data_IF_763277697919
#
_entry.id   IF_763277697919
#
_cell.length_a   1.000
_cell.length_b   1.000
_cell.length_c   1.000
_cell.angle_alpha   90.00
_cell.angle_beta   90.00
_cell.angle_gamma   90.00
#
_symmetry.space_group_name_H-M   'P 1'
#
loop_
_entity.id
_entity.type
_entity.pdbx_description
1 polymer ?
#
# COMPACT_ATOMS: atom_id res chain seq x y z
N UNK A 1 -1.30 13.24 -20.34
CA UNK A 1 -1.59 11.90 -20.47
C UNK A 1 -0.22 10.93 -20.73
N UNK A 2 0.30 10.61 -19.50
CA UNK A 2 1.78 9.66 -19.33
C UNK A 2 1.99 8.28 -19.65
N UNK A 3 1.81 8.12 -21.26
CA UNK A 3 2.45 6.96 -22.23
C UNK A 3 3.32 6.07 -21.39
N UNK A 4 3.18 5.95 -19.54
CA UNK A 4 4.14 5.57 -19.07
C UNK A 4 3.98 3.93 -19.02
N UNK A 5 4.16 2.82 -18.76
CA UNK A 5 3.57 1.62 -17.80
C UNK A 5 3.36 1.95 -16.55
N UNK A 6 2.21 1.73 -16.15
CA UNK A 6 1.28 1.28 -14.74
C UNK A 6 2.39 0.89 -13.93
N UNK A 7 2.77 1.27 -12.92
CA UNK A 7 2.89 0.79 -11.74
C UNK A 7 3.10 -0.96 -11.44
N UNK A 8 1.64 -0.99 -11.25
CA UNK A 8 0.53 -2.05 -11.44
C UNK A 8 -0.52 -1.92 -11.92
N UNK A 9 -1.12 -3.38 -12.51
CA UNK A 9 -2.13 -3.30 -13.24
C UNK A 9 -3.13 -4.87 -12.78
N UNK A 10 -4.36 -4.82 -13.08
CA UNK A 10 -4.83 -6.06 -12.57
C UNK A 10 -6.08 -5.93 -13.99
N UNK A 11 -5.97 -7.20 -14.71
CA UNK A 11 -6.86 -7.21 -16.19
C UNK A 11 -8.17 -8.80 -15.98
N UNK A 12 -9.30 -8.02 -15.38
CA UNK A 12 -10.55 -9.28 -15.57
C UNK A 12 -9.84 -10.05 -14.05
N UNK A 13 -9.02 -9.68 -13.00
CA UNK A 13 -9.18 -10.09 -11.82
C UNK A 13 -10.57 -10.66 -10.73
N UNK A 14 -10.35 -12.59 -10.75
CA UNK A 14 -11.16 -13.04 -10.38
C UNK A 14 -10.98 -13.97 -8.93
N UNK A 15 -11.35 -13.72 -7.40
CA UNK A 15 -10.91 -13.98 -6.95
C UNK A 15 -12.29 -14.94 -5.94
N UNK A 16 -11.91 -16.27 -5.91
CA UNK A 16 -12.86 -17.23 -5.17
C UNK A 16 -12.06 -17.56 -3.81
N UNK A 17 -12.88 -17.57 -2.30
CA UNK A 17 -12.19 -18.56 -1.62
C UNK A 17 -13.35 -19.26 -1.36
N UNK A 18 -12.72 -20.49 -0.54
CA UNK A 18 -13.94 -21.70 -0.37
C UNK A 18 -14.10 -22.55 -1.64
N UNK A 19 -15.21 -23.55 -1.57
CA UNK A 19 -15.39 -24.29 -2.49
C UNK A 19 -16.93 -24.90 -2.61
N UNK A 20 -17.70 -25.20 -3.52
CA UNK A 20 -19.14 -25.79 -4.01
C UNK A 20 -19.81 -24.48 -3.01
N UNK A 21 -21.08 -24.67 -2.17
CA UNK A 21 -22.04 -23.66 -1.80
C UNK A 21 -21.36 -22.72 -0.58
N UNK A 22 -20.38 -22.71 -0.47
CA UNK A 22 -19.00 -21.84 0.59
C UNK A 22 -18.71 -21.08 0.07
N UNK A 23 -18.48 -21.08 -1.67
CA UNK A 23 -17.79 -20.25 -1.69
C UNK A 23 -18.09 -18.77 -2.41
N UNK A 24 -17.36 -18.33 -1.66
CA UNK A 24 -17.08 -16.44 -2.22
C UNK A 24 -16.48 -16.27 -2.94
N UNK A 25 -16.84 -14.98 -3.95
CA UNK A 25 -16.62 -14.63 -5.14
C UNK A 25 -15.91 -12.97 -4.17
N UNK A 26 -15.18 -12.92 -4.05
CA UNK A 26 -14.27 -11.68 -3.04
C UNK A 26 -13.44 -10.28 -4.06
N UNK A 27 -13.11 -11.14 -5.48
CA UNK A 27 -13.34 -10.16 -7.10
C UNK A 27 -13.69 -10.50 -7.87
N UNK A 28 -14.68 -9.44 -8.47
CA UNK A 28 -15.37 -10.15 -9.99
C UNK A 28 -15.70 -9.71 -11.23
N UNK A 29 -13.98 -9.81 -11.65
CA UNK A 29 -14.05 -9.35 -13.06
C UNK A 29 -13.23 -7.90 -13.19
N UNK A 30 -12.79 -7.78 -11.71
CA UNK A 30 -11.73 -6.15 -11.48
C UNK A 30 -10.76 -6.47 -12.85
N UNK A 31 -10.89 -4.76 -13.29
CA UNK A 31 -9.88 -4.63 -14.29
C UNK A 31 -9.25 -3.16 -13.87
N UNK A 32 -7.93 -2.68 -13.24
CA UNK A 32 -7.59 -1.78 -12.46
C UNK A 32 -5.92 -1.70 -12.86
N UNK A 33 -5.69 -0.11 -13.03
CA UNK A 33 -4.23 0.53 -13.23
C UNK A 33 -3.65 1.18 -12.52
N UNK A 34 -2.93 1.34 -11.83
CA UNK A 34 -2.12 2.02 -10.88
C UNK A 34 -1.26 2.84 -11.59
N UNK A 35 -1.40 4.13 -11.44
CA UNK A 35 -0.16 4.82 -12.86
C UNK A 35 1.08 5.55 -12.05
N UNK A 36 2.13 4.91 -12.32
CA UNK A 36 3.66 5.23 -11.94
C UNK A 36 4.13 6.74 -11.07
N UNK A 37 3.93 7.03 -10.19
CA UNK A 37 3.96 8.30 -9.26
C UNK A 37 3.24 9.06 -9.19
N UNK A 38 1.79 8.18 -8.59
CA UNK A 38 0.36 8.61 -8.33
C UNK A 38 0.37 7.62 -7.23
N UNK A 39 -0.07 8.61 -6.08
CA UNK A 39 -1.05 8.16 -4.92
C UNK A 39 -2.10 8.02 -5.18
N UNK A 40 -2.76 6.69 -5.18
CA UNK A 40 -4.24 6.30 -5.17
C UNK A 40 -4.61 5.65 -3.98
N UNK A 41 -6.03 5.37 -3.55
CA UNK A 41 -6.67 5.14 -2.85
C UNK A 41 -7.75 4.13 -3.30
N UNK A 42 -8.04 2.92 -2.31
CA UNK A 42 -9.10 2.13 -2.68
C UNK A 42 -10.11 2.15 -1.77
N UNK A 43 -11.35 2.21 -1.95
CA UNK A 43 -12.16 2.67 -0.71
C UNK A 43 -13.55 1.57 -1.25
N UNK A 44 -14.32 1.38 -0.02
CA UNK A 44 -15.89 0.94 -0.25
C UNK A 44 -15.98 0.28 1.15
N UNK A 45 -17.32 -0.42 1.30
CA UNK A 45 -17.73 -1.12 2.58
C UNK A 45 -17.25 -2.29 3.18
N UNK A 46 -17.00 -2.42 3.96
CA UNK A 46 -16.77 -3.73 4.57
C UNK A 46 -17.07 -5.05 3.51
N UNK A 47 -16.32 -5.88 3.65
CA UNK A 47 -16.40 -6.87 2.78
C UNK A 47 -16.26 -6.91 1.25
N UNK A 48 -16.23 -5.63 0.50
CA UNK A 48 -16.02 -5.13 -0.78
C UNK A 48 -14.65 -6.15 -1.37
N UNK A 49 -13.83 -6.33 -0.70
CA UNK A 49 -13.10 -6.83 -1.69
C UNK A 49 -11.51 -6.08 -1.81
N UNK A 50 -11.41 -4.99 -1.24
CA UNK A 50 -10.32 -4.10 -1.04
C UNK A 50 -9.56 -4.71 -0.73
N UNK A 51 -8.95 -5.49 0.42
CA UNK A 51 -7.91 -6.21 0.87
C UNK A 51 -7.34 -7.05 0.03
N UNK A 52 -8.64 -7.91 -0.31
CA UNK A 52 -8.34 -8.61 -1.73
C UNK A 52 -7.20 -8.45 -2.60
N UNK A 53 -8.25 -7.48 -3.35
CA UNK A 53 -7.42 -6.83 -4.74
C UNK A 53 -5.88 -6.47 -4.48
N UNK A 54 -5.59 -5.46 -3.08
CA UNK A 54 -4.14 -5.09 -2.71
C UNK A 54 -3.19 -6.28 -2.80
N UNK A 55 -3.68 -7.48 -2.10
CA UNK A 55 -3.14 -8.57 -1.66
C UNK A 55 -3.35 -9.58 -3.23
N UNK A 56 -3.66 -9.41 -3.79
CA UNK A 56 -3.94 -10.46 -5.16
C UNK A 56 -2.43 -8.71 -6.26
N UNK A 57 -2.88 -7.88 -6.18
CA UNK A 57 -2.14 -7.06 -6.66
C UNK A 57 -0.45 -6.97 -6.72
N UNK A 58 -0.46 -7.16 -5.16
CA UNK A 58 1.10 -7.07 -4.42
C UNK A 58 1.63 -8.49 -4.68
N UNK A 59 1.06 -10.00 -5.14
CA UNK A 59 1.51 -11.16 -4.77
C UNK A 59 1.11 -12.11 -3.67
N UNK A 60 0.64 -11.20 -2.82
CA UNK A 60 0.79 -11.63 -1.29
C UNK A 60 -0.87 -12.68 -1.31
N UNK A 61 -1.74 -12.86 -1.98
CA UNK A 61 -2.95 -14.28 -2.71
C UNK A 61 -2.75 -14.19 -4.08
N UNK A 62 -3.29 -15.51 -4.32
CA UNK A 62 -3.47 -15.62 -5.98
C UNK A 62 -4.41 -15.46 -5.89
N UNK A 63 -4.91 -14.78 -7.75
CA UNK A 63 -5.80 -15.09 -8.32
C UNK A 63 -6.12 -16.00 -8.78
N UNK A 64 -7.82 -16.48 -8.61
CA UNK A 64 -8.47 -17.51 -9.64
C UNK A 64 -8.37 -17.27 -10.67
N UNK A 65 -8.69 -16.00 -11.91
CA UNK A 65 -8.69 -16.26 -12.68
C UNK A 65 -8.38 -14.55 -13.11
N UNK A 66 -7.77 -13.96 -14.64
CA UNK A 66 -7.36 -12.73 -14.77
C UNK A 66 -5.70 -13.05 -14.70
N UNK A 67 -5.18 -11.60 -15.02
CA UNK A 67 -3.85 -11.30 -14.98
C UNK A 67 -3.50 -10.27 -14.02
N UNK A 68 -1.99 -10.58 -13.42
CA UNK A 68 -1.50 -8.97 -12.76
C UNK A 68 -0.13 -8.94 -13.34
N UNK A 69 -0.40 -7.73 -13.09
CA UNK A 69 1.27 -7.17 -13.69
C UNK A 69 2.00 -6.23 -12.34
N UNK A 70 3.09 -6.35 -12.06
CA UNK A 70 4.05 -5.21 -11.05
C UNK A 70 4.74 -4.76 -12.30
N UNK A 71 4.78 -2.92 -12.86
CA UNK A 71 5.49 -2.68 -13.91
C UNK A 71 5.24 -3.81 -15.18
N UNK A 72 6.36 -4.15 -15.74
CA UNK A 72 6.67 -5.06 -16.81
C UNK A 72 6.28 -6.54 -16.15
N UNK A 73 6.03 -7.26 -15.44
CA UNK A 73 6.35 -8.31 -14.78
C UNK A 73 4.55 -9.02 -14.51
N UNK A 74 4.32 -10.41 -15.20
CA UNK A 74 3.19 -10.62 -15.05
C UNK A 74 3.31 -11.82 -13.22
N UNK A 75 2.73 -12.04 -12.47
CA UNK A 75 2.83 -12.41 -11.42
C UNK A 75 2.41 -14.40 -11.54
N UNK A 76 1.55 -13.95 -12.41
CA UNK A 76 1.43 -15.74 -12.57
C UNK A 76 2.09 -16.36 -13.18
N UNK A 77 2.78 -15.95 -13.77
CA UNK A 77 4.35 -16.57 -14.71
C UNK A 77 4.82 -17.10 -13.79
N UNK A 78 5.15 -16.54 -12.28
CA UNK A 78 6.44 -16.63 -11.44
C UNK A 78 6.29 -17.86 -10.62
N UNK A 79 7.28 -18.46 -9.68
CA UNK A 79 7.49 -19.11 -9.06
C UNK A 79 7.31 -18.68 -7.63
N UNK A 80 7.25 -19.33 -6.68
CA UNK A 80 7.25 -18.88 -5.04
C UNK A 80 8.68 -17.58 -4.80
N UNK A 81 9.94 -18.13 -5.36
CA UNK A 81 11.20 -18.06 -5.61
C UNK A 81 10.89 -16.52 -6.01
N UNK A 82 10.80 -16.56 -7.71
CA UNK A 82 10.45 -15.30 -7.77
C UNK A 82 9.62 -14.58 -7.46
N UNK A 83 8.68 -14.76 -7.18
CA UNK A 83 7.37 -14.16 -6.41
C UNK A 83 8.45 -13.20 -5.13
N UNK A 84 8.92 -14.04 -4.36
CA UNK A 84 9.71 -13.39 -3.12
C UNK A 84 10.44 -12.80 -3.54
N UNK A 85 11.65 -12.81 -4.38
CA UNK A 85 12.35 -11.41 -5.43
C UNK A 85 11.28 -10.43 -5.58
N UNK A 86 10.79 -10.24 -6.61
CA UNK A 86 10.21 -9.42 -6.97
C UNK A 86 9.35 -8.65 -5.89
N UNK A 87 8.71 -9.32 -4.97
CA UNK A 87 8.18 -8.55 -3.14
C UNK A 87 9.09 -7.89 -2.62
N UNK A 88 10.36 -8.63 -2.45
CA UNK A 88 11.67 -8.04 -1.72
C UNK A 88 12.02 -6.36 -2.74
N UNK A 89 12.34 -6.63 -4.14
CA UNK A 89 12.98 -5.65 -4.53
C UNK A 89 12.21 -4.57 -5.23
N UNK A 90 10.67 -5.07 -5.82
CA UNK A 90 9.97 -3.92 -6.17
C UNK A 90 8.61 -3.48 -5.75
N UNK A 91 8.15 -4.09 -4.17
CA UNK A 91 7.37 -3.66 -3.76
C UNK A 91 7.35 -3.46 -1.91
N UNK A 92 7.02 -2.33 -1.82
CA UNK A 92 7.11 -1.99 0.03
C UNK A 92 5.47 -1.85 0.52
N UNK A 93 5.50 -2.49 2.02
CA UNK A 93 3.93 -3.00 2.50
C UNK A 93 4.29 -1.72 4.19
N UNK A 94 3.23 -1.38 3.92
CA UNK A 94 2.87 -0.86 5.06
C UNK A 94 1.30 -1.40 5.69
N UNK A 95 1.47 -1.56 6.83
CA UNK A 95 0.34 -2.43 7.54
C UNK A 95 -0.03 -1.85 8.76
N UNK A 96 -1.31 -1.94 8.77
CA UNK A 96 -2.05 -1.33 10.06
C UNK A 96 -1.48 -1.83 11.39
N UNK A 97 -0.90 -2.86 11.47
CA UNK A 97 -0.24 -3.46 12.61
C UNK A 97 1.01 -3.64 12.71
N UNK A 98 1.65 -2.43 11.98
CA UNK A 98 3.31 -1.67 12.15
C UNK A 98 4.37 -3.05 11.53
N UNK A 99 3.97 -4.15 11.73
CA UNK A 99 4.96 -5.47 11.99
C UNK A 99 6.35 -5.50 12.02
N UNK A 100 6.85 -4.49 12.65
CA UNK A 100 8.36 -3.80 13.26
C UNK A 100 8.73 -5.27 14.22
N UNK A 101 9.70 -5.75 13.58
CA UNK A 101 10.79 -6.76 14.80
C UNK A 101 11.25 -5.65 16.11
N UNK A 102 10.61 -6.79 17.29
CA UNK A 102 10.47 -5.86 18.23
C UNK A 102 12.14 -5.45 19.07
N UNK A 103 12.91 -6.60 18.59
CA UNK A 103 14.46 -6.66 18.53
C UNK A 103 15.26 -5.73 18.43
N UNK A 104 14.72 -5.09 17.30
CA UNK A 104 15.86 -4.02 16.27
C UNK A 104 15.22 -2.67 16.85
N UNK A 105 16.16 -1.79 16.35
CA UNK A 105 15.84 -0.65 16.88
C UNK A 105 15.08 0.11 15.43
N UNK A 106 14.44 1.15 15.63
CA UNK A 106 14.14 2.02 14.56
C UNK A 106 14.97 1.81 13.10
N UNK A 107 16.35 2.03 13.13
CA UNK A 107 17.31 2.20 12.02
C UNK A 107 17.56 0.94 11.20
N UNK A 108 17.34 -0.11 12.66
CA UNK A 108 17.37 -1.52 12.03
C UNK A 108 16.40 -1.72 11.63
N UNK A 109 15.05 -1.52 12.04
CA UNK A 109 14.16 -1.78 11.32
C UNK A 109 13.82 -1.06 9.72
N UNK A 110 14.33 0.09 9.47
CA UNK A 110 14.04 0.80 8.41
C UNK A 110 15.23 0.00 7.32
N UNK A 111 16.17 -0.35 7.61
CA UNK A 111 17.54 -1.02 7.10
C UNK A 111 17.06 -2.48 6.73
N UNK A 112 16.17 -2.94 7.28
CA UNK A 112 15.80 -4.26 7.14
C UNK A 112 15.75 -5.32 6.00
N UNK A 113 15.08 -4.60 5.01
CA UNK A 113 14.42 -4.99 3.39
C UNK A 113 16.15 -4.72 2.42
N UNK A 114 16.74 -4.27 2.90
CA UNK A 114 18.46 -4.15 2.34
C UNK A 114 19.04 -5.43 3.06
N UNK A 115 19.22 -5.22 3.80
CA UNK A 115 19.98 -6.41 4.95
C UNK A 115 19.53 -7.70 4.82
N UNK A 116 17.74 -8.35 4.29
CA UNK A 116 18.11 -9.05 3.81
C UNK A 116 17.84 -10.01 2.33
N UNK A 117 18.24 -8.56 1.57
CA UNK A 117 18.51 -8.89 0.33
C UNK A 117 19.84 -8.99 0.25
N UNK A 118 20.84 -8.88 1.05
CA UNK A 118 22.79 -8.70 0.78
C UNK A 118 22.69 -7.49 0.31
N UNK A 119 22.00 -6.44 -0.02
CA UNK A 119 22.09 -5.29 -0.19
C UNK A 119 23.02 -3.78 0.74
N UNK A 120 23.91 -2.97 0.41
CA UNK A 120 24.21 -1.96 1.30
C UNK A 120 23.12 -0.83 1.16
N UNK A 121 22.28 -0.36 2.04
CA UNK A 121 21.38 1.01 2.19
C UNK A 121 22.03 1.69 1.51
N UNK A 122 21.68 2.55 0.52
CA UNK A 122 21.44 3.95 -0.24
C UNK A 122 21.59 5.03 0.86
N UNK A 123 22.66 5.31 1.48
CA UNK A 123 23.08 5.82 2.86
C UNK A 123 22.32 7.55 2.67
N UNK A 124 22.19 8.13 1.52
CA UNK A 124 22.03 9.33 1.42
C UNK A 124 20.13 9.27 1.49
N UNK A 125 19.68 8.31 0.55
CA UNK A 125 18.42 8.23 0.57
C UNK A 125 17.59 7.78 1.87
N UNK A 126 18.49 7.09 2.89
CA UNK A 126 18.11 6.60 3.78
C UNK A 126 17.94 7.30 5.10
N UNK A 127 18.81 8.22 4.90
CA UNK A 127 18.42 10.12 5.79
C UNK A 127 17.92 10.48 5.69
N UNK A 128 17.65 10.96 4.17
CA UNK A 128 16.51 11.51 3.59
C UNK A 128 15.14 11.25 3.94
N UNK A 129 14.63 10.32 3.58
CA UNK A 129 13.51 9.50 4.43
C UNK A 129 13.38 9.50 5.87
N UNK A 130 14.29 9.41 6.66
CA UNK A 130 14.60 9.33 8.59
C UNK A 130 14.27 11.31 8.56
N UNK A 131 14.83 11.89 7.86
CA UNK A 131 14.53 13.41 8.21
C UNK A 131 13.28 13.90 7.45
N UNK A 132 12.60 13.23 6.22
CA UNK A 132 11.12 13.84 6.07
C UNK A 132 10.13 13.18 6.95
N UNK A 133 10.37 12.21 7.69
CA UNK A 133 9.52 10.97 8.46
C UNK A 133 9.78 11.77 10.24
N UNK A 134 10.45 12.38 10.46
CA UNK A 134 11.57 13.36 11.59
C UNK A 134 11.75 11.88 12.89
N UNK A 135 12.07 11.10 12.58
CA UNK A 135 12.42 10.41 12.90
C UNK A 135 14.24 10.31 13.45
N UNK A 136 15.38 11.09 13.51
CA UNK A 136 16.49 11.02 13.38
C UNK A 136 16.51 11.17 14.94
N UNK A 137 15.81 11.89 16.09
CA UNK A 137 15.99 11.99 17.15
C UNK A 137 15.64 10.37 18.01
N UNK A 138 14.80 9.02 17.20
CA UNK A 138 14.40 7.86 17.60
C UNK A 138 15.16 6.98 17.22
N UNK A 139 16.20 7.28 16.44
CA UNK A 139 16.90 5.67 15.58
C UNK A 139 17.51 4.82 16.54
N UNK A 140 17.58 4.80 17.78
CA UNK A 140 18.24 4.18 18.87
C UNK A 140 17.40 3.28 19.45
N UNK A 141 16.06 3.84 19.41
CA UNK A 141 15.07 3.00 20.01
C UNK A 141 14.14 1.78 19.50
N UNK A 142 13.99 1.15 20.22
CA UNK A 142 13.25 -0.14 20.10
C UNK A 142 11.44 0.29 20.04
N UNK A 143 10.81 -0.72 19.02
CA UNK A 143 9.30 -0.60 18.64
C UNK A 143 8.83 -0.08 20.42
N UNK A 144 9.08 -0.95 21.35
CA UNK A 144 8.34 -0.51 22.78
C UNK A 144 8.69 0.76 23.22
N UNK A 145 9.62 1.08 22.65
CA UNK A 145 9.70 2.75 23.15
C UNK A 145 9.42 3.87 22.17
N UNK A 146 8.67 3.39 21.16
CA UNK A 146 7.95 4.44 20.54
C UNK A 146 6.28 3.99 20.41
N UNK A 147 6.20 5.46 20.37
CA UNK A 147 4.49 5.58 19.94
C UNK A 147 4.11 4.95 19.31
N UNK A 148 2.79 5.07 18.81
CA UNK A 148 2.01 4.19 17.63
C UNK A 148 2.37 4.88 16.37
N UNK A 149 2.01 6.04 16.25
CA UNK A 149 2.69 6.65 15.29
C UNK A 149 4.18 7.05 14.93
N UNK A 150 5.11 6.79 16.28
CA UNK A 150 6.54 6.90 15.70
C UNK A 150 6.73 5.73 14.82
N UNK A 151 6.31 4.70 15.53
CA UNK A 151 6.15 3.28 15.08
C UNK A 151 5.71 3.02 13.53
N UNK A 152 4.82 3.56 13.11
CA UNK A 152 3.98 3.86 11.89
C UNK A 152 4.88 4.39 10.68
N UNK A 153 5.79 5.19 11.39
CA UNK A 153 6.48 6.04 10.22
C UNK A 153 7.66 5.52 10.27
N UNK A 154 8.23 4.71 11.24
CA UNK A 154 9.20 3.51 11.32
C UNK A 154 8.27 2.37 9.63
N UNK A 155 7.76 1.94 9.79
CA UNK A 155 7.23 1.18 9.33
C UNK A 155 7.13 1.64 7.72
N UNK A 156 6.80 2.54 7.60
CA UNK A 156 6.43 3.45 6.15
C UNK A 156 7.63 4.29 5.97
N UNK A 157 8.77 4.65 6.21
CA UNK A 157 10.42 4.67 5.91
C UNK A 157 10.95 3.28 5.12
N UNK A 158 10.39 2.06 6.01
CA UNK A 158 10.83 0.87 6.24
C UNK A 158 10.48 0.58 4.68
N UNK A 159 9.30 0.58 4.19
CA UNK A 159 8.41 -0.01 3.16
C UNK A 159 9.65 0.79 1.83
N UNK A 160 9.73 2.19 2.20
CA UNK A 160 10.35 2.96 0.96
C UNK A 160 12.35 2.55 0.81
N UNK A 161 12.52 2.29 2.19
CA UNK A 161 13.71 2.48 2.21
C UNK A 161 14.84 1.48 1.06
N UNK A 162 14.50 0.31 0.28
CA UNK A 162 14.66 -0.61 -1.01
C UNK A 162 14.67 0.27 -2.30
N UNK A 163 13.80 1.47 -1.94
CA UNK A 163 13.33 2.07 -3.48
C UNK A 163 12.23 1.31 -4.07
N UNK A 164 11.40 0.70 -3.92
CA UNK A 164 10.67 0.17 -4.55
C UNK A 164 9.42 0.49 -5.76
N UNK A 165 9.15 0.13 -6.83
CA UNK A 165 8.11 0.39 -8.00
C UNK A 165 6.72 0.79 -7.23
N UNK A 166 6.28 0.34 -6.15
CA UNK A 166 5.34 0.51 -6.03
C UNK A 166 5.32 0.21 -4.08
N UNK A 167 4.35 1.16 -3.32
CA UNK A 167 4.18 1.06 -2.18
C UNK A 167 2.35 0.57 -1.93
N UNK A 168 2.20 -0.61 -1.46
CA UNK A 168 0.74 -1.08 -0.87
C UNK A 168 1.14 -0.60 0.68
N UNK A 169 -0.38 -0.06 1.06
CA UNK A 169 -0.67 0.53 2.12
C UNK A 169 -2.05 -0.24 3.07
N UNK A 170 -2.13 -1.36 3.63
CA UNK A 170 -3.25 -1.41 4.41
C UNK A 170 -3.60 -0.83 5.53
N UNK A 171 -5.06 0.05 5.53
CA UNK A 171 -5.35 0.62 6.61
C UNK A 171 -3.83 1.32 7.24
N UNK A 172 -2.71 2.13 6.92
CA UNK A 172 -1.81 2.76 7.42
C UNK A 172 -1.97 3.42 8.47
N UNK A 173 -3.23 4.10 8.41
CA UNK A 173 -3.71 4.99 10.06
C UNK A 173 -4.69 4.27 10.90
N UNK A 174 -5.43 3.37 10.76
CA UNK A 174 -6.46 2.68 11.43
C UNK A 174 -5.59 2.15 13.02
N UNK A 175 -4.94 2.46 13.51
CA UNK A 175 -4.85 2.54 14.88
C UNK A 175 -3.93 4.16 15.42
N UNK A 176 -4.09 4.48 14.47
CA UNK A 176 -3.41 6.28 15.04
C UNK A 176 -4.99 7.22 15.49
N UNK A 177 -4.25 8.05 16.35
CA UNK A 177 -4.50 9.54 16.37
C UNK A 177 -4.95 10.41 15.15
N UNK A 178 -5.57 11.89 15.05
CA UNK A 178 -5.71 12.48 13.83
C UNK A 178 -4.54 12.88 13.47
N UNK A 179 -3.51 13.52 14.65
CA UNK A 179 -2.46 13.96 14.86
C UNK A 179 -1.29 12.90 13.69
N UNK A 180 -1.01 11.89 14.41
CA UNK A 180 -0.37 10.57 13.83
C UNK A 180 -0.75 10.30 12.37
N UNK A 181 -1.86 10.23 12.42
CA UNK A 181 -2.09 10.17 10.89
C UNK A 181 -2.25 11.00 9.85
N UNK A 182 -2.26 12.36 10.32
CA UNK A 182 -1.81 12.92 9.16
C UNK A 182 -0.39 13.44 9.30
N UNK A 183 0.52 12.57 9.91
CA UNK A 183 1.85 12.64 9.65
C UNK A 183 2.15 11.67 8.89
N UNK A 184 1.71 10.48 9.00
CA UNK A 184 2.08 9.43 8.16
C UNK A 184 1.18 9.64 6.80
N UNK A 185 0.25 10.06 6.92
CA UNK A 185 -0.69 10.51 5.14
C UNK A 185 0.75 11.50 4.42
N UNK A 186 0.72 12.50 5.38
CA UNK A 186 1.78 13.79 4.78
C UNK A 186 2.93 13.34 4.19
N UNK A 187 3.77 12.20 4.68
CA UNK A 187 4.86 11.60 4.21
C UNK A 187 4.12 10.89 3.27
N UNK A 188 3.62 9.73 3.26
CA UNK A 188 3.51 8.42 1.65
C UNK A 188 2.93 10.01 0.75
N UNK A 189 2.13 10.90 1.34
CA UNK A 189 1.74 12.38 0.03
C UNK A 189 3.63 13.15 -0.45
N UNK A 190 4.36 13.38 0.23
CA UNK A 190 5.65 13.95 -0.08
C UNK A 190 6.23 12.69 -0.59
N UNK A 191 6.33 11.45 -0.31
CA UNK A 191 6.95 10.70 -0.95
C UNK A 191 6.76 10.68 -2.42
N UNK A 192 5.44 10.73 -2.77
CA UNK A 192 5.25 10.55 -4.31
C UNK A 192 5.44 11.90 -4.98
N UNK A 193 5.39 13.14 -4.21
CA UNK A 193 5.14 14.12 -5.17
C UNK A 193 7.08 14.43 -5.10
N UNK A 194 7.74 14.33 -3.85
CA UNK A 194 9.57 14.46 -4.39
C UNK A 194 9.78 13.48 -4.65
N UNK A 195 9.26 12.22 -4.33
CA UNK A 195 10.19 11.05 -4.75
C UNK A 195 10.21 9.95 -5.24
N UNK A 196 9.28 10.42 -6.71
CA UNK A 196 8.34 10.43 -7.71
C UNK A 196 8.08 8.34 -7.23
N UNK A 197 7.27 8.38 -5.75
CA UNK A 197 7.18 7.23 -5.36
C UNK A 197 5.48 6.95 -5.74
N UNK A 198 5.34 5.65 -5.86
CA UNK A 198 3.99 5.07 -6.02
C UNK A 198 3.31 4.74 -5.10
N UNK A 199 2.13 4.90 -4.83
CA UNK A 199 1.23 4.63 -3.56
C UNK A 199 -0.05 3.88 -4.30
N UNK A 200 -0.24 3.00 -3.36
CA UNK A 200 -1.67 2.53 -2.89
C UNK A 200 -1.93 1.96 -2.11
N UNK A 201 -3.41 2.98 -1.51
CA UNK A 201 -3.46 3.24 -0.06
C UNK A 201 -4.86 2.21 0.06
N UNK A 202 -5.37 1.10 0.46
CA UNK A 202 -6.74 0.56 1.06
C UNK A 202 -6.94 1.24 2.54
N UNK A 203 -8.48 1.96 2.58
CA UNK A 203 -8.91 2.81 3.41
C UNK A 203 -10.48 2.71 3.32
N UNK A 204 -11.05 3.22 4.65
CA UNK A 204 -12.20 3.17 5.11
C UNK A 204 -12.71 4.71 5.31
N UNK A 205 -11.34 5.13 5.84
CA UNK A 205 -11.70 6.78 6.42
C UNK A 205 -11.50 7.75 5.21
N UNK A 206 -12.77 8.15 5.04
CA UNK A 206 -12.50 9.72 3.70
C UNK A 206 -11.60 10.05 3.87
N UNK A 207 -11.22 10.88 4.70
CA UNK A 207 -10.16 12.00 5.28
C UNK A 207 -8.68 11.37 5.00
N UNK A 208 -8.48 9.76 5.19
CA UNK A 208 -7.45 9.86 5.05
C UNK A 208 -7.10 9.55 2.92
N UNK A 209 -8.32 9.02 2.68
CA UNK A 209 -8.53 8.97 0.63
C UNK A 209 -8.40 10.43 0.38
N UNK A 210 -8.73 11.58 1.29
CA UNK A 210 -8.48 12.75 0.62
C UNK A 210 -6.52 13.48 0.33
N UNK A 211 -5.52 12.30 0.69
CA UNK A 211 -4.54 12.87 0.81
C UNK A 211 -4.01 11.96 -0.99
N UNK A 212 -4.99 10.95 -1.06
CA UNK A 212 -4.64 10.15 -2.60
C UNK A 212 -4.74 11.67 -3.87
N UNK A 213 -4.24 11.15 -5.30
CA UNK A 213 -4.95 11.85 -6.30
C UNK A 213 -6.03 11.55 -6.84
N UNK A 214 -6.26 9.67 -6.44
CA UNK A 214 -7.59 9.52 -7.24
C UNK A 214 -8.12 8.67 -5.73
N UNK A 215 -8.90 8.48 -6.18
CA UNK A 215 -10.03 7.06 -5.57
C UNK A 215 -10.59 6.00 -6.23
N UNK A 216 -10.63 4.85 -6.21
CA UNK A 216 -11.14 3.74 -6.73
C UNK A 216 -12.02 3.04 -6.27
N UNK A 217 -13.32 3.03 -6.01
CA UNK A 217 -14.47 2.60 -5.26
C UNK A 217 -14.57 1.26 -5.27
N UNK A 218 -14.89 0.27 -4.65
CA UNK A 218 -15.17 -0.89 -4.32
C UNK A 218 -16.35 -1.35 -3.97
N UNK A 219 -17.34 -2.20 -4.42
CA UNK A 219 -18.84 -2.61 -3.84
C UNK A 219 -18.79 -4.07 -4.83
N UNK A 220 -18.99 -5.11 -3.76
CA UNK A 220 -19.49 -6.77 -4.04
C UNK A 220 -18.80 -7.12 -4.69
N UNK A 221 -16.66 -6.97 -4.49
CA UNK A 221 -15.67 -7.19 -5.43
C UNK A 221 -16.26 -6.65 -6.96
N UNK A 222 -16.34 -5.36 -7.06
CA UNK A 222 -16.53 -4.61 -8.47
C UNK A 222 -15.77 -3.35 -8.44
N UNK A 223 -15.53 -2.81 -8.75
CA UNK A 223 -15.02 -1.55 -9.35
C UNK A 223 -16.59 -1.20 -9.42
N UNK A 224 -17.12 0.00 -8.80
CA UNK A 224 -18.62 0.97 -9.09
C UNK A 224 -18.00 2.30 -9.43
N UNK A 225 -17.13 2.93 -9.15
CA UNK A 225 -16.77 4.70 -9.30
C UNK A 225 -15.47 4.70 -9.15
N UNK A 226 -14.96 5.99 -9.94
CA UNK A 226 -13.75 6.77 -9.63
C UNK A 226 -13.61 7.94 -9.51
N UNK A 227 -13.07 8.42 -8.60
CA UNK A 227 -12.73 9.99 -8.37
C UNK A 227 -11.32 10.26 -8.46
N UNK A 228 -11.34 11.54 -9.37
CA UNK A 228 -9.94 12.50 -8.95
C UNK A 228 -10.07 13.30 -7.96
N UNK A 229 -8.92 13.86 -7.57
CA UNK A 229 -8.97 15.12 -7.17
C UNK A 229 -9.83 15.51 -5.75
N UNK A 230 -9.71 13.93 -5.24
CA UNK A 230 -10.43 13.60 -4.12
C UNK A 230 -10.64 14.31 -2.68
N UNK A 231 -11.78 14.62 -2.44
CA UNK A 231 -12.20 15.46 -0.81
C UNK A 231 -12.71 14.77 0.03
N UNK A 232 -12.54 14.87 1.96
CA UNK A 232 -13.09 14.35 2.37
C UNK A 232 -14.37 14.13 2.53
N UNK A 233 -15.01 15.44 1.96
CA UNK A 233 -16.61 15.31 1.96
C UNK A 233 -17.13 14.56 0.60
N UNK A 234 -16.53 14.86 -0.43
CA UNK A 234 -17.14 14.05 -1.95
C UNK A 234 -17.07 12.82 -1.88
N UNK A 235 -15.92 12.20 -0.92
CA UNK A 235 -15.52 11.18 -0.69
C UNK A 235 -16.77 9.98 0.34
N UNK A 236 -17.12 11.25 1.61
CA UNK A 236 -18.21 10.64 2.10
C UNK A 236 -19.37 10.49 1.69
N UNK A 237 -19.85 11.49 1.28
CA UNK A 237 -20.87 11.32 0.20
C UNK A 237 -20.53 10.47 -1.02
N UNK A 238 -19.96 9.79 -1.45
CA UNK A 238 -19.80 9.10 -1.93
C UNK A 238 -20.34 7.33 -1.75
N UNK A 239 -19.47 7.72 -0.32
CA UNK A 239 -19.43 6.45 0.65
C UNK A 239 -20.83 5.74 1.16
N UNK A 240 -21.84 7.00 1.04
CA UNK A 240 -23.31 7.38 1.65
C UNK A 240 -23.83 6.32 0.63
N UNK A 241 -23.90 6.43 -0.96
CA UNK A 241 -24.23 6.04 -1.85
C UNK A 241 -23.52 4.23 -2.19
N UNK A 242 -23.00 4.24 -1.42
CA UNK A 242 -22.47 2.55 -1.76
C UNK A 242 -22.61 1.42 -1.04
N UNK A 243 -23.42 1.94 0.54
CA UNK A 243 -23.85 1.26 1.75
C UNK A 243 -25.33 0.96 1.24
N UNK A 244 -26.26 1.18 0.69
CA UNK A 244 -27.75 1.48 0.28
C UNK A 244 -27.71 -0.14 -0.68
#
# INVERSE_FOLDING_TARGET
MSNGTPAARGTNLVKVYGEGDAAVRALDGISVEFAAGQFSAIMGPSGSGKSTLMHCMAGLDTITSGQVYVGDVELSTLNDKELTRLRRDRIGFIFQAYNLVPTLTAAENITLPMDIAGREPDKAWVDRLIDTVGLRPRLSHRPSELSGGQQQRVAAARALASRPGIVFADEPTGNLDSRASAEVLGFLRTSVREFDQTVVMVTHDPSAASYAERVVFLADGRIVDEMTEPTAEKVLDRMKGLGD
#
